data_IF_315247204542
#
_entry.id   IF_315247204542
#
_cell.length_a   1.000
_cell.length_b   1.000
_cell.length_c   1.000
_cell.angle_alpha   90.00
_cell.angle_beta   90.00
_cell.angle_gamma   90.00
#
_symmetry.space_group_name_H-M   'P 1'
#
loop_
_entity.id
_entity.type
_entity.pdbx_description
1 polymer ?
#
# COMPACT_ATOMS: atom_id res chain seq x y z
N UNK A 1 -3.78 39.84 -11.65
CA UNK A 1 -4.01 38.76 -12.00
C UNK A 1 -5.59 39.13 -12.56
N UNK A 2 -6.00 38.26 -13.55
CA UNK A 2 -7.22 38.39 -13.87
C UNK A 2 -8.36 37.60 -13.76
N UNK A 3 -9.31 37.56 -12.65
CA UNK A 3 -10.32 36.42 -12.13
C UNK A 3 -10.46 34.66 -12.88
N UNK A 4 -10.63 34.75 -13.99
CA UNK A 4 -10.50 33.35 -14.74
C UNK A 4 -8.97 33.03 -14.42
N UNK A 5 -8.25 33.69 -14.72
CA UNK A 5 -6.36 32.84 -14.74
C UNK A 5 -6.32 32.54 -13.02
N UNK A 6 -6.46 33.07 -11.93
CA UNK A 6 -6.61 32.28 -10.80
C UNK A 6 -7.44 31.53 -10.31
N UNK A 7 -8.35 31.12 -11.31
CA UNK A 7 -9.70 30.40 -11.20
C UNK A 7 -8.75 28.91 -11.73
N UNK A 8 -8.23 29.00 -13.17
CA UNK A 8 -7.30 27.90 -13.61
C UNK A 8 -6.51 27.51 -13.24
N UNK A 9 -5.79 28.59 -12.09
CA UNK A 9 -4.61 27.57 -11.31
C UNK A 9 -5.02 26.77 -10.07
N UNK A 10 -6.05 27.49 -9.31
CA UNK A 10 -6.73 27.09 -8.22
C UNK A 10 -7.20 25.61 -8.39
N UNK A 11 -8.01 25.64 -10.31
CA UNK A 11 -8.42 24.17 -10.37
C UNK A 11 -7.26 23.38 -10.41
N UNK A 12 -6.03 23.84 -11.41
CA UNK A 12 -4.92 22.57 -11.62
C UNK A 12 -4.22 21.96 -10.32
N UNK A 13 -4.20 23.03 -9.49
CA UNK A 13 -3.26 22.57 -7.94
C UNK A 13 -4.29 21.40 -7.49
N UNK A 14 -5.41 21.30 -7.63
CA UNK A 14 -6.86 20.67 -6.74
C UNK A 14 -6.47 19.29 -7.28
N UNK A 15 -7.01 18.99 -8.63
CA UNK A 15 -5.88 18.72 -9.60
C UNK A 15 -5.00 17.12 -9.15
N UNK A 16 -3.83 17.77 -9.17
CA UNK A 16 -2.92 17.51 -9.14
C UNK A 16 -2.44 16.26 -7.48
N UNK A 17 -3.31 17.33 -7.12
CA UNK A 17 -2.77 16.49 -5.60
C UNK A 17 -3.95 15.04 -5.65
N UNK A 18 -4.97 14.84 -6.16
CA UNK A 18 -5.92 13.76 -6.24
C UNK A 18 -4.67 12.81 -6.71
N UNK A 19 -4.06 12.87 -7.45
CA UNK A 19 -2.93 11.80 -8.55
C UNK A 19 -2.04 11.27 -7.52
N UNK A 20 -1.03 12.18 -6.43
CA UNK A 20 -0.18 12.06 -5.34
C UNK A 20 -1.06 11.30 -4.12
N UNK A 21 -2.61 11.48 -3.62
CA UNK A 21 -2.97 10.95 -2.86
C UNK A 21 -3.41 9.24 -3.18
N UNK A 22 -3.10 9.04 -4.89
CA UNK A 22 -2.67 7.60 -4.62
C UNK A 22 -1.75 6.86 -3.83
N UNK A 23 -2.18 6.72 -2.35
CA UNK A 23 -1.56 6.43 -1.36
C UNK A 23 -0.91 4.68 -1.83
N UNK A 24 0.04 4.94 -2.15
CA UNK A 24 1.53 3.55 -2.41
C UNK A 24 0.97 3.07 -1.23
N UNK A 25 0.27 1.47 -1.55
CA UNK A 25 0.28 0.50 -0.03
C UNK A 25 1.41 -0.02 -0.18
N UNK A 26 2.38 -0.09 0.71
CA UNK A 26 3.54 -0.93 0.91
C UNK A 26 4.01 -2.08 0.26
N UNK A 27 4.38 -2.40 -0.44
CA UNK A 27 4.53 -4.13 -1.41
C UNK A 27 4.24 -4.87 -0.52
N UNK A 28 3.74 -6.34 -1.03
CA UNK A 28 3.61 -7.42 0.11
C UNK A 28 3.46 -8.44 -1.32
N UNK A 29 4.29 -9.34 -0.44
CA UNK A 29 4.88 -10.78 -1.47
C UNK A 29 4.45 -11.64 -0.26
N UNK A 30 4.03 -12.70 -1.23
CA UNK A 30 4.37 -14.24 -0.79
C UNK A 30 5.37 -14.96 -0.73
N UNK A 31 6.49 -14.86 0.57
CA UNK A 31 7.79 -15.44 0.53
C UNK A 31 7.82 -16.31 0.76
N UNK A 32 7.12 -17.53 1.33
CA UNK A 32 6.82 -18.87 1.91
C UNK A 32 5.73 -19.38 1.88
N UNK A 33 5.59 -20.50 1.22
CA UNK A 33 3.88 -21.18 1.07
C UNK A 33 4.69 -22.40 1.74
N UNK A 34 3.56 -23.14 3.05
CA UNK A 34 3.81 -23.93 3.75
C UNK A 34 2.23 -25.30 3.06
N UNK A 35 1.53 -24.45 2.61
CA UNK A 35 0.57 -25.35 1.95
C UNK A 35 -0.72 -24.02 1.60
N UNK A 36 -1.87 -24.71 1.04
CA UNK A 36 -3.01 -23.95 0.27
C UNK A 36 -3.42 -22.91 1.09
N UNK A 37 -3.37 -23.26 3.01
CA UNK A 37 -4.09 -21.92 3.66
C UNK A 37 -2.97 -21.91 4.41
N UNK A 38 -1.70 -21.97 4.45
CA UNK A 38 -0.97 -21.32 5.46
C UNK A 38 0.55 -20.80 4.80
N UNK A 39 0.72 -19.16 4.97
CA UNK A 39 2.31 -18.71 4.12
C UNK A 39 2.49 -17.75 4.87
N UNK A 40 3.56 -17.04 4.61
CA UNK A 40 4.35 -16.18 5.10
C UNK A 40 4.41 -15.15 4.21
N UNK A 41 3.86 -13.95 4.31
CA UNK A 41 4.20 -12.71 3.30
C UNK A 41 5.00 -11.41 3.83
N UNK A 42 5.93 -11.04 3.40
CA UNK A 42 6.78 -9.98 3.24
C UNK A 42 5.68 -8.64 3.15
N UNK A 43 6.07 -7.72 4.60
CA UNK A 43 5.11 -6.23 3.97
C UNK A 43 6.23 -5.33 4.00
N UNK A 44 6.49 -4.95 2.75
CA UNK A 44 7.58 -3.68 2.83
C UNK A 44 8.64 -3.83 1.61
N UNK A 45 9.52 -3.10 1.73
CA UNK A 45 10.92 -2.65 0.56
C UNK A 45 12.25 -3.12 0.22
N UNK A 46 12.51 -3.57 -1.00
CA UNK A 46 14.05 -4.05 -0.72
C UNK A 46 13.97 -5.51 0.12
N UNK A 47 13.40 -6.22 0.13
CA UNK A 47 13.18 -7.43 1.01
C UNK A 47 13.30 -6.78 2.71
N UNK A 48 12.99 -5.67 2.77
CA UNK A 48 13.01 -5.48 4.59
C UNK A 48 11.90 -4.54 4.58
N UNK A 49 11.05 -5.57 6.34
CA UNK A 49 9.82 -5.01 6.32
C UNK A 49 9.69 -6.32 7.48
N UNK A 50 8.48 -6.28 7.51
CA UNK A 50 8.37 -7.28 8.67
C UNK A 50 7.14 -8.44 8.20
N UNK A 51 7.47 -9.67 8.59
CA UNK A 51 7.14 -11.05 8.54
C UNK A 51 5.33 -11.30 8.91
N UNK A 52 4.26 -11.74 8.05
CA UNK A 52 3.23 -11.92 8.62
C UNK A 52 2.80 -13.61 8.15
N UNK A 53 2.87 -14.16 9.33
CA UNK A 53 2.15 -15.46 9.15
C UNK A 53 0.55 -15.42 8.82
N UNK A 54 -0.27 -16.19 7.89
CA UNK A 54 -1.32 -16.47 7.31
C UNK A 54 -1.70 -18.12 7.93
N UNK A 55 -2.84 -18.18 8.62
CA UNK A 55 -3.32 -19.39 8.55
C UNK A 55 -4.74 -18.71 8.33
N UNK A 56 -5.48 -19.23 7.04
CA UNK A 56 -6.68 -18.74 6.60
C UNK A 56 -7.83 -19.73 7.47
N UNK A 57 -7.42 -21.06 7.43
CA UNK A 57 -8.66 -21.83 8.16
C UNK A 57 -9.04 -21.37 10.08
N UNK A 58 -7.71 -20.91 10.48
CA UNK A 58 -8.00 -20.55 11.84
C UNK A 58 -8.30 -18.89 11.96
N UNK A 59 -8.01 -18.00 10.74
CA UNK A 59 -8.01 -16.76 11.09
C UNK A 59 -7.27 -16.38 11.70
N UNK A 60 -6.13 -16.98 11.58
CA UNK A 60 -4.39 -16.31 12.43
C UNK A 60 -4.18 -15.39 11.58
N UNK A 61 -3.59 -14.42 12.03
CA UNK A 61 -2.37 -13.31 11.23
C UNK A 61 -1.65 -12.92 12.30
N UNK A 62 -0.49 -12.72 12.44
CA UNK A 62 0.63 -12.86 13.45
C UNK A 62 2.18 -12.02 12.98
N UNK A 63 1.84 -10.70 12.96
CA UNK A 63 3.24 -10.25 12.76
C UNK A 63 4.43 -10.99 13.35
N UNK A 64 5.62 -11.12 12.99
CA UNK A 64 6.74 -11.60 13.01
C UNK A 64 7.66 -10.70 12.55
N UNK A 65 8.36 -10.00 13.37
CA UNK A 65 9.13 -8.97 13.51
C UNK A 65 8.12 -7.64 13.33
#
# INVERSE_FOLDING_TARGET
MNKGSALKIIIGTISLCAIAACTKKTPSQVIYRFDDNRYLELIGYDCEGYVVYHDIKRKIHKSIY
#
